data_IF_754196269650
#
_entry.id   IF_754196269650
#
_cell.length_a   1.000
_cell.length_b   1.000
_cell.length_c   1.000
_cell.angle_alpha   90.00
_cell.angle_beta   90.00
_cell.angle_gamma   90.00
#
_symmetry.space_group_name_H-M   'P 1'
#
loop_
_entity.id
_entity.type
_entity.pdbx_description
1 polymer ?
#
# COMPACT_ATOMS: atom_id res chain seq x y z
N UNK A 1 -3.63 4.72 -16.67
CA UNK A 1 -3.32 6.06 -17.19
C UNK A 1 -3.91 7.36 -15.81
N UNK A 2 -5.30 7.10 -15.65
CA UNK A 2 -5.67 7.91 -14.38
C UNK A 2 -5.27 8.34 -13.85
N UNK A 3 -4.25 7.46 -12.68
CA UNK A 3 -3.40 7.57 -11.41
C UNK A 3 -2.85 8.17 -11.74
N UNK A 4 -1.76 8.22 -12.91
CA UNK A 4 -0.49 8.87 -13.10
C UNK A 4 -1.32 10.22 -13.81
N UNK A 5 -2.54 10.29 -14.28
CA UNK A 5 -3.04 11.84 -14.76
C UNK A 5 -3.38 12.63 -13.75
N UNK A 6 -3.68 11.84 -12.75
CA UNK A 6 -3.77 12.79 -10.90
C UNK A 6 -3.05 12.52 -10.12
N UNK A 7 -1.44 12.84 -10.46
CA UNK A 7 -0.53 12.74 -9.66
C UNK A 7 0.19 11.63 -9.34
N UNK A 8 -0.05 10.34 -9.40
CA UNK A 8 0.39 9.03 -8.89
C UNK A 8 2.00 9.35 -9.21
N UNK A 9 2.92 8.98 -8.02
CA UNK A 9 4.36 9.44 -8.55
C UNK A 9 4.98 7.34 -8.72
N UNK A 10 4.23 6.68 -7.84
CA UNK A 10 4.56 5.51 -8.15
C UNK A 10 3.45 4.79 -8.01
N UNK A 11 3.35 3.70 -9.01
CA UNK A 11 2.72 2.50 -9.19
C UNK A 11 2.94 0.82 -8.44
N UNK A 12 1.72 0.54 -7.27
CA UNK A 12 2.13 -0.43 -6.74
C UNK A 12 0.33 -1.21 -7.04
N UNK A 13 1.28 -2.82 -8.08
CA UNK A 13 0.26 -3.76 -8.01
C UNK A 13 0.34 -4.84 -7.27
N UNK A 14 -0.69 -5.69 -7.51
CA UNK A 14 -0.78 -7.29 -6.28
C UNK A 14 -0.64 -6.77 -4.73
N UNK A 15 -0.79 -5.86 -4.61
CA UNK A 15 -0.62 -5.40 -2.99
C UNK A 15 -2.28 -5.64 -2.75
N UNK A 16 -2.75 -5.81 -1.38
CA UNK A 16 -4.10 -5.94 -0.96
C UNK A 16 -5.14 -5.25 -1.36
N UNK A 17 -5.05 -4.40 -1.48
CA UNK A 17 -5.82 -3.39 -1.93
C UNK A 17 -6.46 -3.86 -4.07
N UNK A 18 -4.89 -4.71 -4.19
CA UNK A 18 -4.97 -4.91 -5.82
C UNK A 18 -5.36 -6.65 -5.46
N UNK A 19 -5.92 -6.66 -4.66
CA UNK A 19 -6.63 -8.00 -4.11
C UNK A 19 -6.00 -9.69 -4.49
N UNK A 20 -4.48 -9.08 -4.05
CA UNK A 20 -3.55 -10.59 -4.60
C UNK A 20 -3.79 -11.73 -3.45
N UNK A 21 -4.11 -11.65 -2.80
CA UNK A 21 -4.89 -12.93 -1.92
C UNK A 21 -5.65 -14.14 -2.77
N UNK A 22 -6.63 -12.99 -3.74
CA UNK A 22 -7.68 -13.69 -4.32
C UNK A 22 -7.80 -13.82 -6.04
N UNK A 23 -6.18 -14.12 -5.92
CA UNK A 23 -5.62 -14.08 -7.04
C UNK A 23 -4.85 -15.31 -7.41
N UNK A 24 -4.47 -16.11 -8.69
CA UNK A 24 -3.74 -17.25 -8.48
C UNK A 24 -2.77 -16.68 -9.10
N UNK A 25 -1.21 -17.32 -9.53
CA UNK A 25 -0.16 -17.20 -9.58
C UNK A 25 0.37 -16.67 -10.91
N UNK A 26 -0.57 -17.27 -11.77
CA UNK A 26 -0.69 -16.85 -13.40
C UNK A 26 -1.46 -15.71 -13.43
N UNK A 27 -2.19 -15.14 -12.98
CA UNK A 27 -3.41 -14.10 -13.20
C UNK A 27 -2.24 -12.38 -12.38
N UNK A 28 -0.93 -13.14 -11.23
CA UNK A 28 -0.69 -11.81 -11.14
C UNK A 28 0.74 -11.50 -12.28
N UNK A 29 1.03 -12.67 -12.89
CA UNK A 29 2.37 -12.54 -13.37
C UNK A 29 1.62 -12.01 -14.47
N UNK A 30 0.43 -12.29 -15.38
CA UNK A 30 -0.30 -11.91 -16.54
C UNK A 30 -0.33 -9.90 -15.82
N UNK A 31 -0.40 -9.50 -14.94
CA UNK A 31 -0.94 -8.54 -14.16
C UNK A 31 0.21 -7.96 -14.14
N UNK A 32 1.45 -8.34 -14.03
CA UNK A 32 2.55 -7.79 -13.39
C UNK A 32 3.31 -7.65 -14.89
N UNK A 33 3.06 -8.17 -16.11
CA UNK A 33 3.77 -8.02 -17.60
C UNK A 33 3.38 -7.06 -18.20
N UNK A 34 1.63 -6.89 -17.89
CA UNK A 34 0.79 -5.78 -18.43
C UNK A 34 1.43 -4.45 -18.35
N UNK A 35 1.22 -4.63 -16.69
CA UNK A 35 1.47 -3.05 -16.32
C UNK A 35 2.84 -2.58 -16.21
N UNK A 36 4.16 -3.44 -16.17
CA UNK A 36 5.18 -3.18 -16.41
C UNK A 36 5.24 -2.75 -17.78
N UNK A 37 4.90 -3.45 -19.08
CA UNK A 37 5.00 -3.12 -20.57
C UNK A 37 4.44 -1.30 -20.92
N UNK A 38 3.03 -1.60 -19.78
CA UNK A 38 2.47 -0.20 -19.95
C UNK A 38 2.75 0.64 -19.27
N UNK A 39 3.65 0.62 -18.29
CA UNK A 39 4.56 1.75 -17.99
C UNK A 39 5.85 2.35 -18.26
N UNK A 40 6.56 1.20 -18.87
CA UNK A 40 7.74 1.21 -19.55
C UNK A 40 9.00 2.44 -19.10
N UNK A 41 9.02 1.94 -18.03
CA UNK A 41 9.68 3.34 -16.82
C UNK A 41 9.33 4.49 -16.36
N UNK A 42 8.17 5.14 -16.91
CA UNK A 42 7.73 5.92 -16.94
C UNK A 42 7.30 6.67 -15.21
N UNK A 43 7.21 5.40 -14.31
CA UNK A 43 7.47 5.71 -12.66
C UNK A 43 7.75 4.37 -12.61
N UNK A 44 8.06 3.93 -10.79
CA UNK A 44 8.71 2.99 -10.16
C UNK A 44 7.59 2.57 -10.08
N UNK A 45 7.41 0.95 -10.57
CA UNK A 45 6.97 -0.12 -10.31
C UNK A 45 7.13 -0.77 -9.01
N UNK A 46 5.99 -0.87 -8.33
CA UNK A 46 6.34 -2.26 -6.91
C UNK A 46 5.45 -2.90 -7.15
N UNK A 47 5.70 -4.17 -7.12
CA UNK A 47 4.91 -5.46 -7.43
C UNK A 47 4.60 -6.15 -6.19
N UNK A 48 3.65 -6.51 -5.84
CA UNK A 48 3.22 -7.43 -4.34
C UNK A 48 3.67 -8.81 -4.61
N UNK A 49 4.57 -9.53 -4.60
CA UNK A 49 4.55 -10.52 -4.54
C UNK A 49 5.15 -11.63 -3.25
N UNK A 50 4.93 -11.51 -2.06
CA UNK A 50 4.55 -12.08 -0.71
C UNK A 50 3.60 -13.34 -0.90
N UNK A 51 3.86 -14.07 -0.73
CA UNK A 51 3.20 -15.84 -0.21
C UNK A 51 3.48 -16.02 1.00
N UNK A 52 2.57 -17.30 1.16
CA UNK A 52 3.25 -17.86 2.71
C UNK A 52 4.51 -18.48 3.12
N UNK A 53 5.23 -18.80 1.89
CA UNK A 53 6.40 -19.81 1.34
C UNK A 53 7.27 -18.83 1.05
N UNK A 54 8.75 -19.01 1.26
CA UNK A 54 9.57 -18.17 0.97
C UNK A 54 9.91 -19.02 -0.47
N UNK A 55 9.79 -20.23 -0.88
CA UNK A 55 10.15 -20.71 -2.33
C UNK A 55 9.06 -19.70 -3.73
N UNK A 56 7.48 -19.88 -3.11
CA UNK A 56 6.65 -19.38 -4.19
C UNK A 56 6.77 -17.41 -4.20
N UNK A 57 7.08 -16.89 -3.17
CA UNK A 57 7.79 -15.32 -2.62
C UNK A 57 8.87 -15.34 -3.83
N UNK A 58 10.04 -16.10 -3.45
CA UNK A 58 11.08 -16.07 -4.25
C UNK A 58 10.36 -16.00 -5.84
N UNK A 59 9.94 -17.05 -6.31
CA UNK A 59 9.39 -17.57 -7.76
C UNK A 59 8.87 -15.72 -8.37
N UNK A 60 7.69 -15.61 -7.34
CA UNK A 60 6.82 -14.14 -8.18
C UNK A 60 7.75 -12.85 -7.90
N UNK A 61 9.03 -12.91 -7.06
CA UNK A 61 9.75 -11.69 -6.95
C UNK A 61 10.72 -11.59 -8.59
N UNK A 62 11.47 -12.99 -8.44
CA UNK A 62 12.07 -12.99 -9.81
C UNK A 62 11.31 -12.94 -10.92
N UNK A 63 10.11 -13.60 -10.97
CA UNK A 63 9.18 -13.08 -12.13
C UNK A 63 8.98 -11.30 -12.63
N UNK A 64 8.80 -10.96 -11.25
CA UNK A 64 8.51 -9.51 -11.27
C UNK A 64 9.49 -8.76 -11.40
N UNK A 65 10.64 -9.30 -11.11
CA UNK A 65 12.01 -8.64 -11.74
C UNK A 65 12.47 -8.13 -13.07
N UNK A 66 12.44 -9.58 -13.57
CA UNK A 66 12.69 -10.42 -15.43
C UNK A 66 11.86 -9.28 -15.79
N UNK A 67 10.79 -8.53 -15.50
CA UNK A 67 9.97 -8.24 -16.16
C UNK A 67 9.85 -6.29 -15.91
N UNK A 68 10.70 -6.19 -14.77
CA UNK A 68 11.09 -5.01 -14.89
C UNK A 68 10.20 -3.79 -13.44
N UNK A 69 9.92 -4.80 -12.86
CA UNK A 69 9.58 -4.16 -11.15
C UNK A 69 11.07 -3.81 -11.00
N UNK A 70 10.60 -2.32 -10.09
CA UNK A 70 11.68 -1.56 -9.55
C UNK A 70 12.04 -1.85 -7.98
N UNK A 71 11.07 -2.83 -7.81
CA UNK A 71 11.15 -3.02 -6.27
C UNK A 71 9.84 -3.87 -5.89
N UNK A 72 10.17 -4.84 -5.01
CA UNK A 72 9.22 -6.10 -4.61
C UNK A 72 8.44 -5.77 -3.26
N UNK A 73 7.03 -5.77 -3.15
CA UNK A 73 6.30 -5.59 -1.61
C UNK A 73 6.27 -6.96 -1.37
N UNK A 74 7.03 -7.23 -0.07
CA UNK A 74 6.18 -8.96 0.70
C UNK A 74 6.29 -8.34 2.10
N UNK A 75 5.02 -9.22 1.98
CA UNK A 75 4.27 -8.78 3.69
C UNK A 75 4.58 -9.95 4.29
N UNK A 76 4.55 -9.78 5.66
CA UNK A 76 5.15 -10.75 5.99
C UNK A 76 4.44 -12.25 6.23
N UNK A 77 4.93 -13.50 6.58
CA UNK A 77 4.56 -14.74 6.35
C UNK A 77 3.38 -14.67 7.36
N UNK A 78 2.25 -15.12 6.87
CA UNK A 78 1.09 -14.54 7.80
C UNK A 78 0.26 -16.28 8.19
N UNK A 79 -1.20 -16.15 8.85
CA UNK A 79 -1.81 -17.41 9.11
C UNK A 79 -1.00 -18.31 9.83
N UNK A 80 0.28 -18.78 10.05
CA UNK A 80 0.84 -19.65 11.42
C UNK A 80 1.82 -18.58 11.88
N UNK A 81 2.05 -17.69 11.92
CA UNK A 81 2.82 -16.74 12.74
C UNK A 81 4.42 -17.22 13.14
N UNK A 82 5.17 -17.50 12.03
CA UNK A 82 6.70 -18.51 12.17
C UNK A 82 7.33 -17.53 13.15
N UNK A 83 8.45 -18.13 13.78
CA UNK A 83 9.19 -17.51 15.06
C UNK A 83 9.58 -16.47 13.84
N UNK A 84 10.44 -15.07 14.39
CA UNK A 84 10.92 -13.97 14.26
C UNK A 84 12.26 -13.93 13.52
N UNK A 85 12.80 -14.77 14.07
CA UNK A 85 14.44 -15.64 13.07
C UNK A 85 14.07 -16.21 12.08
N UNK A 86 13.11 -16.71 11.84
CA UNK A 86 12.97 -17.76 10.20
C UNK A 86 11.87 -16.52 9.62
N UNK A 87 11.48 -15.53 10.00
CA UNK A 87 11.17 -14.53 9.18
C UNK A 87 11.76 -13.42 8.42
N UNK A 88 12.84 -13.21 9.46
CA UNK A 88 14.32 -12.47 8.86
C UNK A 88 14.81 -13.15 7.89
N UNK A 89 15.34 -14.67 8.62
CA UNK A 89 15.48 -15.53 7.32
C UNK A 89 14.88 -15.75 5.74
N UNK A 90 14.11 -15.16 5.94
CA UNK A 90 12.76 -15.61 4.83
C UNK A 90 13.26 -14.46 3.99
N UNK A 91 13.15 -12.96 4.61
CA UNK A 91 13.48 -11.91 3.49
C UNK A 91 15.32 -12.02 3.06
N UNK A 92 16.33 -12.40 4.00
CA UNK A 92 17.47 -12.54 3.80
C UNK A 92 17.56 -13.76 2.72
N UNK A 93 16.76 -14.91 2.16
CA UNK A 93 16.62 -15.75 1.40
C UNK A 93 16.29 -15.36 -0.34
N UNK A 94 14.88 -14.41 -0.15
CA UNK A 94 14.78 -13.34 -1.35
C UNK A 94 15.45 -12.73 -1.58
N UNK A 95 16.39 -11.71 -0.75
CA UNK A 95 17.36 -11.12 -0.79
C UNK A 95 18.74 -11.71 -2.10
N UNK A 96 18.78 -12.96 -1.31
CA UNK A 96 20.01 -13.87 -1.90
C UNK A 96 19.67 -14.21 -3.57
N UNK A 97 18.37 -14.05 -3.87
CA UNK A 97 17.68 -14.58 -5.12
C UNK A 97 17.37 -13.57 -5.81
N UNK A 98 17.81 -11.74 -5.42
CA UNK A 98 17.15 -10.72 -6.03
C UNK A 98 17.97 -9.86 -6.12
N UNK A 99 18.42 -8.58 -7.41
CA UNK A 99 18.87 -7.79 -7.77
C UNK A 99 18.17 -6.41 -7.36
N UNK A 100 17.01 -6.37 -7.66
CA UNK A 100 16.09 -4.98 -7.18
C UNK A 100 15.37 -4.96 -5.88
N UNK A 101 15.03 -3.57 -5.44
CA UNK A 101 14.42 -3.91 -4.11
C UNK A 101 14.08 -3.90 -3.34
N UNK A 102 13.72 -4.14 -2.31
CA UNK A 102 12.41 -5.45 -1.25
C UNK A 102 12.01 -4.60 -0.50
N UNK A 103 10.75 -4.33 -0.23
CA UNK A 103 9.70 -3.52 0.75
C UNK A 103 9.51 -4.36 1.27
N UNK A 104 9.20 -4.56 2.54
CA UNK A 104 8.71 -4.91 4.04
C UNK A 104 7.92 -4.52 3.79
N UNK A 105 6.64 -5.08 3.73
CA UNK A 105 5.00 -5.14 3.69
C UNK A 105 5.13 -5.22 5.54
N UNK A 106 5.05 -4.40 6.64
CA UNK A 106 4.69 -4.41 7.96
C UNK A 106 3.78 -4.55 8.58
N UNK A 107 2.55 -5.24 8.24
CA UNK A 107 1.43 -5.23 8.60
C UNK A 107 0.78 -6.06 9.79
N UNK A 108 0.40 -5.74 10.75
CA UNK A 108 0.54 -6.57 11.92
C UNK A 108 -1.02 -7.17 11.64
N UNK A 109 -2.49 -6.19 11.17
CA UNK A 109 -3.15 -6.37 11.40
C UNK A 109 -3.78 -7.92 10.13
N UNK A 110 -2.62 -8.18 9.13
CA UNK A 110 -3.30 -9.05 8.33
C UNK A 110 -1.59 -10.17 8.96
N UNK A 111 -1.04 -10.19 9.29
CA UNK A 111 0.31 -11.29 9.64
C UNK A 111 -0.33 -11.58 10.78
N UNK A 112 -0.93 -11.10 11.80
CA UNK A 112 -1.28 -11.17 12.95
C UNK A 112 0.14 -10.91 14.31
N UNK A 113 1.47 -10.47 13.60
CA UNK A 113 2.71 -9.87 14.52
C UNK A 113 3.34 -8.85 13.35
N UNK A 114 4.25 -8.53 13.76
CA UNK A 114 5.07 -6.90 13.41
C UNK A 114 6.44 -7.49 13.48
N UNK A 115 7.34 -7.09 12.58
CA UNK A 115 8.49 -6.78 12.99
C UNK A 115 9.28 -5.51 13.96
N UNK A 116 9.76 -5.79 15.03
CA UNK A 116 9.74 -4.67 15.80
C UNK A 116 11.09 -3.53 14.56
N UNK A 117 11.55 -2.37 15.33
CA UNK A 117 12.33 -1.89 14.94
C UNK A 117 14.09 -1.83 15.12
N UNK A 118 14.19 -2.62 15.37
CA UNK A 118 15.66 -3.38 15.60
C UNK A 118 15.96 -4.47 14.73
N UNK A 119 14.54 -5.35 14.79
CA UNK A 119 14.22 -6.69 13.39
C UNK A 119 14.41 -5.88 12.18
N UNK A 120 13.34 -4.60 12.06
CA UNK A 120 13.86 -4.24 10.81
C UNK A 120 15.25 -3.18 10.26
N UNK A 121 15.92 -2.66 11.62
CA UNK A 121 17.41 -2.37 11.70
C UNK A 121 18.21 -3.53 10.96
N UNK A 122 18.17 -4.63 11.52
CA UNK A 122 18.86 -5.36 11.27
C UNK A 122 18.82 -6.01 9.70
N UNK A 123 17.97 -5.96 8.87
CA UNK A 123 17.23 -6.34 7.88
C UNK A 123 18.19 -5.12 6.76
N UNK A 124 17.86 -3.85 7.80
CA UNK A 124 18.36 -2.94 6.73
C UNK A 124 19.96 -2.54 6.84
N UNK A 125 20.74 -3.07 7.76
CA UNK A 125 22.34 -2.43 8.25
C UNK A 125 23.12 -3.90 7.14
N UNK A 126 22.55 -5.20 7.44
CA UNK A 126 22.73 -5.70 6.29
C UNK A 126 22.54 -6.19 4.80
N UNK A 127 21.84 -5.16 4.73
CA UNK A 127 21.78 -4.84 2.79
C UNK A 127 20.54 -5.59 2.33
N UNK A 128 19.89 -6.39 3.42
CA UNK A 128 18.14 -7.13 3.44
C UNK A 128 17.42 -6.22 2.21
N UNK A 129 17.04 -5.31 2.63
CA UNK A 129 15.51 -4.18 2.80
C UNK A 129 16.07 -3.13 2.39
N UNK A 130 15.88 -2.21 1.41
CA UNK A 130 15.59 -0.63 1.16
C UNK A 130 14.30 -0.13 1.76
N UNK A 131 13.51 -1.26 1.66
CA UNK A 131 12.09 -0.12 1.71
C UNK A 131 11.45 -0.83 2.41
N UNK A 132 10.56 0.13 3.36
CA UNK A 132 9.35 -0.64 4.58
C UNK A 132 8.09 0.21 4.16
N UNK A 133 6.85 -0.39 4.10
CA UNK A 133 5.54 0.35 4.40
C UNK A 133 5.24 -0.24 5.46
N UNK A 134 4.94 0.77 6.39
CA UNK A 134 4.76 0.57 7.78
C UNK A 134 3.31 1.08 7.39
N UNK A 135 2.73 -0.09 7.84
CA UNK A 135 1.10 -0.37 8.41
C UNK A 135 0.68 -0.49 9.81
N UNK A 136 0.89 0.03 10.56
CA UNK A 136 0.35 -0.33 11.78
C UNK A 136 -0.89 0.84 12.09
N UNK A 137 -0.51 1.76 11.27
CA UNK A 137 -1.54 2.83 11.68
C UNK A 137 -1.24 4.06 12.95
N UNK A 138 -0.31 3.79 13.77
CA UNK A 138 0.53 4.58 14.06
C UNK A 138 1.60 5.27 14.00
N UNK A 139 1.56 6.24 13.64
CA UNK A 139 2.81 7.51 13.01
C UNK A 139 4.34 7.54 13.53
N UNK A 140 3.88 6.97 14.63
CA UNK A 140 5.36 6.98 15.95
C UNK A 140 6.34 6.22 15.02
N UNK A 141 5.59 5.48 14.20
CA UNK A 141 6.31 3.97 14.07
C UNK A 141 7.33 4.54 13.06
N UNK A 142 7.03 5.57 12.15
CA UNK A 142 7.86 5.87 11.57
C UNK A 142 8.95 6.94 11.87
N UNK A 143 8.86 7.53 12.88
CA UNK A 143 9.88 8.08 13.57
C UNK A 143 10.59 7.59 13.86
N UNK A 144 10.16 6.46 14.91
CA UNK A 144 11.47 5.09 15.49
C UNK A 144 12.28 4.58 14.15
N UNK A 145 11.64 4.71 12.75
CA UNK A 145 12.23 3.39 11.84
C UNK A 145 13.27 4.79 10.98
N UNK A 146 12.76 5.94 11.31
CA UNK A 146 13.57 7.03 10.50
C UNK A 146 14.95 7.54 10.95
N UNK A 147 14.55 7.55 12.75
CA UNK A 147 15.66 7.72 13.94
C UNK A 147 16.61 6.32 13.70
N UNK A 148 16.38 5.22 13.58
CA UNK A 148 16.90 3.93 13.72
C UNK A 148 17.77 3.78 12.75
N UNK A 149 17.16 4.43 11.47
CA UNK A 149 17.40 3.74 9.96
C UNK A 149 18.46 4.75 8.95
N UNK A 150 17.81 5.88 9.70
CA UNK A 150 18.10 7.13 8.73
C UNK A 150 17.87 7.17 7.15
N UNK A 151 18.88 7.55 6.36
CA UNK A 151 18.46 7.52 4.88
C UNK A 151 18.60 6.40 4.21
N UNK A 152 18.82 5.36 4.76
CA UNK A 152 19.27 3.80 4.84
C UNK A 152 18.15 3.25 4.42
N UNK A 153 16.73 3.88 4.37
CA UNK A 153 15.65 3.22 4.58
C UNK A 153 14.43 3.83 4.09
N UNK A 154 14.35 3.43 3.25
CA UNK A 154 12.82 4.61 2.23
C UNK A 154 11.59 3.90 3.14
N UNK A 155 10.83 4.46 3.73
CA UNK A 155 9.74 4.52 4.86
C UNK A 155 7.98 5.35 4.67
N UNK A 156 7.43 3.94 3.55
CA UNK A 156 6.07 4.54 3.12
C UNK A 156 5.11 4.02 4.39
N UNK A 157 4.44 5.44 4.74
CA UNK A 157 3.07 4.99 5.74
C UNK A 157 2.37 4.39 5.05
N UNK A 158 1.61 3.08 5.32
CA UNK A 158 1.06 2.42 5.07
C UNK A 158 -0.62 2.01 5.15
N UNK A 159 -1.19 3.30 6.14
CA UNK A 159 -2.29 3.50 6.41
C UNK A 159 -3.16 4.85 6.16
N UNK A 160 -4.15 4.45 6.23
CA UNK A 160 -5.10 5.68 6.14
C UNK A 160 -5.90 6.72 6.42
N UNK A 161 -5.74 6.50 8.05
CA UNK A 161 -6.12 7.03 9.46
C UNK A 161 -5.42 8.33 9.88
N UNK A 162 -4.00 8.19 9.93
CA UNK A 162 -3.46 9.27 10.17
C UNK A 162 -1.82 10.00 9.37
N UNK A 163 -2.30 9.84 7.41
CA UNK A 163 -1.68 10.10 7.09
C UNK A 163 -0.96 11.31 6.74
N UNK A 164 -1.91 12.49 7.54
CA UNK A 164 -0.64 13.88 7.94
C UNK A 164 0.66 13.96 8.94
N UNK A 165 -0.23 12.54 9.52
CA UNK A 165 1.18 13.04 10.71
C UNK A 165 2.05 11.65 10.40
N UNK A 166 1.75 10.84 9.99
CA UNK A 166 2.62 9.82 9.10
C UNK A 166 3.81 10.59 8.32
N UNK A 167 3.14 11.02 7.55
CA UNK A 167 4.30 12.21 6.58
C UNK A 167 4.54 13.26 7.03
N UNK A 168 4.06 13.86 7.78
CA UNK A 168 5.30 14.82 9.20
C UNK A 168 5.88 14.16 10.26
N UNK A 169 5.75 12.75 10.48
CA UNK A 169 6.81 12.01 11.12
C UNK A 169 7.96 11.57 10.09
N UNK A 170 7.97 11.91 9.17
CA UNK A 170 9.11 11.29 7.92
C UNK A 170 9.40 10.35 6.86
N UNK A 171 7.71 10.06 7.01
CA UNK A 171 7.85 8.96 5.82
C UNK A 171 7.99 9.40 4.69
N UNK A 172 8.95 8.57 3.77
CA UNK A 172 9.04 9.16 2.09
C UNK A 172 7.92 8.98 0.90
N UNK A 173 6.79 8.89 1.85
CA UNK A 173 5.57 8.47 0.68
C UNK A 173 4.25 7.75 1.75
N UNK A 174 3.07 8.08 0.63
CA UNK A 174 1.95 7.34 1.37
C UNK A 174 1.65 6.27 0.28
N UNK A 175 1.79 4.85 1.12
CA UNK A 175 0.91 3.63 -0.03
C UNK A 175 0.14 3.01 0.70
N UNK A 176 -0.92 3.27 0.23
CA UNK A 176 -2.15 2.94 0.67
C UNK A 176 -3.73 2.53 -0.25
N UNK A 177 -4.67 2.24 0.61
CA UNK A 177 -5.96 2.64 -0.37
C UNK A 177 -6.46 3.56 -0.75
N UNK A 178 -6.41 4.66 0.16
CA UNK A 178 -6.48 6.34 0.11
C UNK A 178 -5.84 7.01 -1.99
N UNK A 179 -4.59 6.73 -1.75
CA UNK A 179 -4.14 6.83 -3.15
C UNK A 179 -4.21 6.40 -4.45
N UNK A 180 -5.12 5.40 -4.54
CA UNK A 180 -5.19 4.47 -4.96
C UNK A 180 -6.82 5.12 -5.67
N UNK A 181 -8.05 5.53 -4.91
CA UNK A 181 -8.77 6.34 -5.07
C UNK A 181 -9.38 7.51 -4.66
N UNK A 182 -8.12 7.93 -4.36
CA UNK A 182 -8.35 9.57 -4.25
C UNK A 182 -7.15 10.32 -4.11
N UNK A 183 -6.31 9.61 -5.69
CA UNK A 183 -4.82 9.94 -6.18
C UNK A 183 -4.86 11.44 -6.03
N UNK A 184 -5.48 12.50 -6.94
CA UNK A 184 -5.32 14.06 -6.64
C UNK A 184 -5.34 14.12 -4.91
N UNK A 185 -6.52 14.25 -4.50
CA UNK A 185 -6.70 14.57 -2.83
C UNK A 185 -5.50 14.07 -1.91
N UNK A 186 -4.85 13.15 -2.08
CA UNK A 186 -4.12 12.07 -1.18
C UNK A 186 -2.49 12.90 -1.81
N UNK A 187 -2.35 13.13 -3.26
CA UNK A 187 -1.13 14.11 -3.21
C UNK A 187 -1.08 15.59 -3.14
N UNK A 188 -2.46 15.77 -2.98
CA UNK A 188 -2.17 17.39 -2.61
C UNK A 188 -2.01 17.17 -0.78
N UNK A 189 -2.44 16.21 -0.57
CA UNK A 189 -1.84 16.43 1.48
C UNK A 189 -0.30 16.31 1.04
N UNK A 190 -0.11 14.88 0.70
CA UNK A 190 1.37 14.73 1.03
C UNK A 190 2.42 15.64 0.42
N UNK A 191 2.23 16.41 -0.66
CA UNK A 191 2.73 17.53 -1.02
C UNK A 191 3.23 18.95 0.01
N UNK A 192 1.85 19.29 0.48
CA UNK A 192 1.65 20.11 1.61
C UNK A 192 2.42 19.59 2.91
N UNK A 193 2.77 18.06 3.07
CA UNK A 193 3.28 17.91 4.38
C UNK A 193 4.74 18.22 3.80
N UNK A 194 4.85 17.75 2.48
CA UNK A 194 6.52 17.44 2.08
C UNK A 194 7.17 18.98 1.93
N UNK A 195 6.52 19.88 1.84
CA UNK A 195 7.06 21.78 1.73
C UNK A 195 6.60 22.11 2.96
N UNK A 196 6.40 21.42 4.15
CA UNK A 196 6.39 21.92 5.48
C UNK A 196 4.99 22.44 6.06
N UNK A 197 3.84 22.93 5.18
CA UNK A 197 3.16 23.61 4.89
C UNK A 197 1.71 22.97 5.94
N UNK A 198 2.05 23.32 7.02
CA UNK A 198 0.95 22.62 7.84
C UNK A 198 -0.37 23.13 8.17
N UNK A 199 -0.31 24.58 7.32
CA UNK A 199 -2.21 24.98 7.43
C UNK A 199 -2.57 24.52 5.77
N UNK A 200 -1.88 24.26 4.78
CA UNK A 200 -1.76 24.06 3.34
C UNK A 200 -2.26 22.02 3.89
N UNK A 201 -1.47 21.64 4.42
CA UNK A 201 -1.68 20.32 4.88
C UNK A 201 -2.97 19.47 5.80
N UNK A 202 -2.95 20.52 6.80
CA UNK A 202 -4.71 20.50 7.24
C UNK A 202 -5.39 20.74 6.41
N UNK A 203 -5.87 21.65 5.47
CA UNK A 203 -6.73 21.89 4.51
C UNK A 203 -7.13 20.73 3.65
N UNK A 204 -6.26 20.35 3.39
CA UNK A 204 -5.92 19.14 2.84
C UNK A 204 -6.51 17.66 3.10
N UNK A 205 -6.32 17.74 4.74
CA UNK A 205 -6.88 16.46 5.56
C UNK A 205 -8.38 17.08 5.92
N UNK A 206 -8.79 17.93 6.07
CA UNK A 206 -10.12 18.43 6.22
C UNK A 206 -10.97 17.73 4.70
N UNK A 207 -10.40 18.15 4.12
CA UNK A 207 -11.12 17.88 2.31
C UNK A 207 -11.36 16.03 2.41
N UNK A 208 -10.30 15.36 2.67
CA UNK A 208 -10.32 13.90 3.18
C UNK A 208 -10.83 13.67 3.96
N UNK A 209 -11.10 14.24 4.96
CA UNK A 209 -11.43 13.80 6.62
C UNK A 209 -13.31 13.58 6.17
N UNK A 210 -13.89 13.85 5.54
CA UNK A 210 -15.09 13.37 5.63
C UNK A 210 -15.37 11.91 5.15
N UNK A 211 -14.42 11.29 3.89
CA UNK A 211 -13.88 9.92 3.56
C UNK A 211 -13.63 9.11 4.48
N UNK A 212 -12.73 9.86 5.23
CA UNK A 212 -12.17 9.01 6.48
C UNK A 212 -13.06 8.60 7.49
N UNK A 213 -13.99 9.41 7.87
CA UNK A 213 -14.71 9.09 9.20
C UNK A 213 -15.84 7.96 8.55
N UNK A 214 -15.99 8.40 7.34
CA UNK A 214 -17.24 7.09 6.54
C UNK A 214 -16.57 5.41 6.49
N UNK A 215 -15.21 6.04 6.27
CA UNK A 215 -14.43 4.35 5.89
C UNK A 215 -14.37 3.60 7.04
N UNK A 216 -13.96 4.30 8.22
CA UNK A 216 -13.57 3.73 9.97
C UNK A 216 -14.77 3.52 10.57
N UNK A 217 -15.45 4.43 10.77
CA UNK A 217 -16.72 5.13 11.80
C UNK A 217 -17.67 4.98 11.02
N UNK A 218 -18.56 5.35 10.31
CA UNK A 218 -20.02 5.72 9.72
C UNK A 218 -20.63 4.80 8.60
N UNK A 219 -20.09 3.70 8.75
CA UNK A 219 -20.65 2.97 7.32
C UNK A 219 -21.89 2.38 7.91
N UNK A 220 -22.73 2.73 6.75
CA UNK A 220 -24.36 2.28 6.52
C UNK A 220 -24.46 0.78 6.50
N UNK A 221 -25.37 -0.06 7.39
CA UNK A 221 -25.97 -1.64 7.27
C UNK A 221 -24.77 -2.34 7.53
N UNK A 222 -24.12 -2.68 8.74
CA UNK A 222 -22.88 -3.13 8.81
C UNK A 222 -21.81 -2.83 8.56
N UNK A 223 -20.88 -4.07 8.37
CA UNK A 223 -19.45 -3.18 7.87
C UNK A 223 -19.04 -3.68 6.63
N UNK A 224 -19.64 -3.10 5.04
CA UNK A 224 -18.77 -2.99 4.08
C UNK A 224 -17.24 -3.60 4.02
N UNK A 225 -16.72 -4.42 3.79
CA UNK A 225 -15.04 -4.86 3.02
C UNK A 225 -14.97 -3.47 2.68
N UNK A 226 -14.05 -3.06 2.92
CA UNK A 226 -13.04 -2.32 2.73
C UNK A 226 -13.08 -1.82 1.23
N UNK A 227 -12.47 -3.38 -0.04
CA UNK A 227 -12.36 -3.41 -1.08
C UNK A 227 -13.23 -2.97 -1.89
N UNK A 228 -14.45 -3.27 -1.07
CA UNK A 228 -16.19 -2.72 -2.24
C UNK A 228 -15.79 -1.36 -1.90
N UNK A 229 -15.59 -0.65 -1.07
CA UNK A 229 -15.66 0.60 -0.91
C UNK A 229 -14.84 1.14 -1.43
N UNK A 230 -13.42 0.87 -1.78
CA UNK A 230 -12.72 1.14 -3.05
C UNK A 230 -12.81 1.42 -3.95
N UNK A 231 -13.53 -0.22 -4.61
CA UNK A 231 -14.18 -0.75 -6.22
C UNK A 231 -15.09 0.55 -6.57
N UNK A 232 -16.14 0.75 -5.28
CA UNK A 232 -17.27 1.78 -5.77
C UNK A 232 -16.63 3.38 -5.71
N UNK A 233 -15.94 3.29 -5.13
CA UNK A 233 -15.25 4.93 -5.15
C UNK A 233 -14.64 5.38 -6.10
N UNK A 234 -14.40 4.21 -6.99
CA UNK A 234 -13.23 4.39 -8.72
C UNK A 234 -14.68 4.45 -9.27
N UNK A 235 -15.93 3.44 -9.31
CA UNK A 235 -16.67 3.77 -10.61
C UNK A 235 -17.63 4.53 -9.96
N UNK A 236 -17.54 5.24 -9.57
CA UNK A 236 -18.55 6.77 -8.49
C UNK A 236 -17.69 7.95 -9.35
N UNK A 237 -16.52 7.84 -9.68
CA UNK A 237 -15.70 8.87 -10.13
C UNK A 237 -15.57 8.11 -12.24
N UNK A 238 -16.14 7.53 -12.29
CA UNK A 238 -16.41 7.53 -13.72
C UNK A 238 -15.95 6.45 -14.46
N UNK A 239 -15.05 5.46 -13.26
CA UNK A 239 -14.10 4.35 -13.88
C UNK A 239 -15.15 3.46 -14.28
N UNK A 240 -16.13 3.26 -15.01
CA UNK A 240 -16.88 2.02 -15.21
C UNK A 240 -16.40 0.50 -15.76
N UNK A 241 -15.24 0.54 -15.81
CA UNK A 241 -14.31 -0.65 -16.04
C UNK A 241 -13.77 -1.19 -15.29
N UNK A 242 -14.14 -0.62 -13.74
CA UNK A 242 -13.84 -1.52 -12.74
C UNK A 242 -15.00 -1.83 -12.27
N UNK A 243 -14.81 -3.68 -12.20
CA UNK A 243 -15.78 -4.47 -11.46
C UNK A 243 -16.07 -4.75 -10.00
N UNK A 244 -16.70 -5.65 -9.62
CA UNK A 244 -16.94 -5.69 -8.43
C UNK A 244 -15.33 -6.33 -7.78
N UNK A 245 -15.53 -6.42 -6.67
CA UNK A 245 -14.63 -7.36 -5.82
C UNK A 245 -14.55 -8.61 -6.14
N UNK A 246 -13.39 -9.71 -6.32
CA UNK A 246 -13.38 -10.72 -6.19
C UNK A 246 -13.81 -11.52 -5.06
N UNK A 247 -14.67 -12.79 -5.08
CA UNK A 247 -16.02 -13.10 -4.20
C UNK A 247 -14.73 -14.32 -3.14
N UNK A 248 -15.31 -14.30 -1.77
CA UNK A 248 -16.48 -13.86 -1.45
C UNK A 248 -17.19 -12.58 -1.11
N UNK A 249 -16.03 -11.42 -1.76
CA UNK A 249 -17.04 -10.25 -1.44
C UNK A 249 -17.81 -9.80 -2.55
N UNK A 250 -18.59 -8.71 -2.12
CA UNK A 250 -19.86 -8.26 -2.95
C UNK A 250 -19.78 -7.09 -3.36
N UNK A 251 -20.95 -6.71 -3.99
CA UNK A 251 -21.53 -5.14 -4.42
C UNK A 251 -22.04 -4.64 -3.00
N UNK A 252 -21.36 -3.48 -3.02
CA UNK A 252 -21.54 -2.36 -1.95
C UNK A 252 -23.19 -2.27 -1.81
N UNK A 253 -23.84 -2.13 -0.83
CA UNK A 253 -25.06 -1.46 -0.82
C UNK A 253 -25.42 -0.25 -0.98
N UNK A 254 -26.73 0.09 -1.24
CA UNK A 254 -27.31 1.46 -1.96
C UNK A 254 -27.27 2.48 -1.16
N UNK A 255 -26.99 1.98 0.12
CA UNK A 255 -27.23 3.41 1.39
C UNK A 255 -25.70 4.19 1.47
N UNK A 256 -25.00 2.87 1.45
CA UNK A 256 -23.35 3.03 1.47
C UNK A 256 -23.14 4.12 0.40
N UNK A 257 -23.62 3.40 -0.89
CA UNK A 257 -23.04 3.86 -2.55
C UNK A 257 -23.51 5.22 -2.31
N UNK A 258 -24.58 5.54 -2.04
CA UNK A 258 -25.55 7.17 -1.76
C UNK A 258 -24.58 7.88 -1.04
N UNK A 259 -24.11 7.25 0.07
CA UNK A 259 -23.12 7.98 1.22
C UNK A 259 -21.63 8.36 0.71
N UNK A 260 -21.22 7.66 -0.43
CA UNK A 260 -19.78 7.82 -0.81
C UNK A 260 -20.13 8.87 -1.81
N UNK A 261 -20.87 8.93 -3.03
CA UNK A 261 -21.45 9.76 -3.69
C UNK A 261 -21.62 10.85 -3.27
N UNK A 262 -21.86 11.05 -2.18
CA UNK A 262 -22.02 12.93 -1.35
C UNK A 262 -21.19 13.29 -0.98
N UNK A 263 -19.98 12.24 -0.41
CA UNK A 263 -19.27 12.97 0.21
C UNK A 263 -18.11 13.30 -1.17
N UNK A 264 -17.73 12.20 -1.91
CA UNK A 264 -17.46 12.76 -3.29
C UNK A 264 -17.67 14.34 -4.00
N UNK A 265 -18.86 14.36 -4.05
CA UNK A 265 -19.73 15.89 -4.41
C UNK A 265 -19.36 16.56 -3.84
N UNK A 266 -19.14 16.62 -2.44
CA UNK A 266 -18.83 17.94 -1.10
C UNK A 266 -17.27 18.08 -1.30
N UNK A 267 -16.37 16.87 -1.78
CA UNK A 267 -14.95 17.50 -1.91
C UNK A 267 -14.37 17.99 -3.08
N UNK A 268 -13.40 18.87 -2.51
CA UNK A 268 -13.18 19.80 -3.62
C UNK A 268 -11.33 19.01 -4.38
#
# INVERSE_FOLDING_TARGET
TWLLDNGAQTISICGSTGENIAMNMEEQREIIAHVSSFLAGQVPLVCGTGRYDTLNTIKMSKFAQDHGADCVMVILPFYLNPHKKAVLQHFRDIRAALDIDIMVYNNPWFAGYELNTEEVKSLVDDGTIQCIKAAHGDPNRVHELKFACGDKLTVFYGHDYCAMEGLLCGADGWLSGFPAVLPKQCRALQDACFAGDVKAARAAQDNIQPYINYFFYDKVNGVPHWQEICKYTLQAQGLDYVGLPRKPLGELDEANKRKIEKILADMK
#
